data_IF_188362026047
#
_entry.id   IF_188362026047
#
_cell.length_a   1.000
_cell.length_b   1.000
_cell.length_c   1.000
_cell.angle_alpha   90.00
_cell.angle_beta   90.00
_cell.angle_gamma   90.00
#
_symmetry.space_group_name_H-M   'P 1'
#
loop_
_entity.id
_entity.type
_entity.pdbx_description
1 polymer ?
#
# COMPACT_ATOMS: atom_id res chain seq x y z
N UNK A 1 25.17 21.55 93.07
CA UNK A 1 25.39 20.94 92.17
C UNK A 1 24.76 19.18 92.12
N UNK A 2 24.55 18.49 91.27
CA UNK A 2 24.67 19.00 90.19
C UNK A 2 23.89 17.23 89.49
N UNK A 3 22.51 17.31 88.91
CA UNK A 3 22.20 16.22 88.61
C UNK A 3 22.00 15.83 87.20
N UNK A 4 23.30 14.45 87.49
CA UNK A 4 23.88 13.63 86.30
C UNK A 4 21.90 13.40 85.61
N UNK A 5 21.85 13.44 84.60
CA UNK A 5 20.78 13.06 83.32
C UNK A 5 21.33 11.50 83.28
N UNK A 6 21.06 10.54 83.60
CA UNK A 6 21.37 9.67 82.73
C UNK A 6 20.36 8.93 81.79
N UNK A 7 21.28 9.29 80.35
CA UNK A 7 20.35 8.92 79.18
C UNK A 7 20.01 7.20 79.00
N UNK A 8 18.62 6.57 78.94
CA UNK A 8 17.80 5.62 78.38
C UNK A 8 18.23 5.01 77.66
N UNK A 9 19.84 4.34 77.68
CA UNK A 9 19.97 3.79 76.03
C UNK A 9 19.04 2.85 75.72
N UNK A 10 17.95 2.07 75.96
CA UNK A 10 17.01 1.18 75.23
C UNK A 10 16.31 2.53 74.57
N UNK A 11 15.68 3.74 74.97
CA UNK A 11 14.96 4.35 74.29
C UNK A 11 15.84 4.84 72.79
N UNK A 12 17.20 4.84 72.90
CA UNK A 12 18.28 5.02 71.87
C UNK A 12 18.18 4.66 70.61
N UNK A 13 18.25 3.01 71.09
CA UNK A 13 18.42 1.90 70.04
C UNK A 13 17.24 1.73 69.72
N UNK A 14 16.10 1.77 70.47
CA UNK A 14 14.89 1.83 69.81
C UNK A 14 14.22 2.92 68.42
N UNK A 15 15.01 4.33 68.30
CA UNK A 15 15.50 5.55 67.89
C UNK A 15 15.94 5.00 66.22
N UNK A 16 16.83 4.20 66.86
CA UNK A 16 18.03 4.07 65.51
C UNK A 16 17.24 3.28 64.95
N UNK A 17 16.92 2.30 65.08
CA UNK A 17 15.92 1.14 64.49
C UNK A 17 14.64 1.71 63.52
N UNK A 18 14.20 2.44 64.55
CA UNK A 18 12.73 2.99 64.10
C UNK A 18 13.11 4.02 62.45
N UNK A 19 14.52 4.82 62.60
CA UNK A 19 15.05 5.71 61.72
C UNK A 19 15.20 4.71 60.17
N UNK A 20 16.18 3.44 60.91
CA UNK A 20 16.46 2.73 59.52
C UNK A 20 15.07 1.77 58.74
N UNK A 21 14.19 1.86 59.76
CA UNK A 21 12.89 1.23 59.09
C UNK A 21 12.34 2.14 58.35
N UNK A 22 12.57 3.69 58.63
CA UNK A 22 11.68 4.98 58.19
C UNK A 22 12.48 4.90 56.76
N UNK A 23 13.81 4.61 56.68
CA UNK A 23 14.92 5.02 55.79
C UNK A 23 14.38 3.36 54.29
N UNK A 24 14.05 2.40 54.83
CA UNK A 24 13.96 1.06 54.26
C UNK A 24 12.55 1.76 53.41
N UNK A 25 11.77 2.19 54.02
CA UNK A 25 10.24 2.66 53.27
C UNK A 25 10.28 3.51 52.44
N UNK A 26 10.73 4.39 52.54
CA UNK A 26 11.23 5.49 51.67
C UNK A 26 11.70 4.74 50.93
N UNK A 27 12.96 3.92 50.69
CA UNK A 27 13.31 3.54 49.38
C UNK A 27 12.05 2.63 48.44
N UNK A 28 11.44 1.67 49.56
CA UNK A 28 10.76 0.82 48.76
C UNK A 28 9.30 1.96 48.09
N UNK A 29 9.17 3.04 48.78
CA UNK A 29 8.02 3.96 48.05
C UNK A 29 8.55 4.57 46.55
N UNK A 30 10.26 5.45 47.05
CA UNK A 30 10.62 5.69 45.80
C UNK A 30 10.69 4.91 44.59
N UNK A 31 11.25 3.27 44.68
CA UNK A 31 11.11 2.40 43.73
C UNK A 31 9.81 1.68 43.09
N UNK A 32 8.75 1.95 43.91
CA UNK A 32 7.17 2.17 43.47
C UNK A 32 7.16 3.41 42.34
N UNK A 33 7.40 4.37 42.88
CA UNK A 33 6.99 5.49 42.21
C UNK A 33 7.92 5.92 40.56
N UNK A 34 9.56 4.91 41.02
CA UNK A 34 10.02 5.16 39.87
C UNK A 34 9.13 3.38 38.83
N UNK A 35 8.58 2.97 38.82
CA UNK A 35 8.22 1.45 38.66
C UNK A 35 7.00 2.23 37.69
N UNK A 36 6.13 2.83 38.58
CA UNK A 36 4.71 3.11 38.22
C UNK A 36 4.86 4.48 36.80
N UNK A 37 6.40 4.90 37.13
CA UNK A 37 6.55 6.43 36.17
C UNK A 37 7.09 5.08 34.90
N UNK A 38 7.75 4.29 34.83
CA UNK A 38 8.13 3.20 33.96
C UNK A 38 7.06 3.03 33.07
N UNK A 39 6.45 2.01 33.85
CA UNK A 39 4.60 1.73 33.83
C UNK A 39 4.01 2.47 32.99
N UNK A 40 3.75 3.93 32.86
CA UNK A 40 3.19 4.83 32.74
C UNK A 40 3.87 5.31 30.93
N UNK A 41 5.46 5.68 31.30
CA UNK A 41 5.85 5.75 30.12
C UNK A 41 5.52 4.35 29.01
N UNK A 42 5.87 3.05 29.06
CA UNK A 42 5.50 1.95 28.44
C UNK A 42 4.26 2.11 27.70
N UNK A 43 3.44 1.98 28.73
CA UNK A 43 1.56 2.21 28.12
C UNK A 43 1.32 3.38 27.19
N UNK A 44 2.40 4.34 27.13
CA UNK A 44 1.98 5.82 26.37
C UNK A 44 3.01 5.37 25.12
N UNK A 45 4.14 5.12 24.81
CA UNK A 45 4.46 4.40 24.25
C UNK A 45 3.76 3.22 23.05
N UNK A 46 3.16 2.03 23.72
CA UNK A 46 2.22 1.17 22.95
C UNK A 46 0.85 1.83 22.19
N UNK A 47 0.82 2.89 22.49
CA UNK A 47 -0.27 3.73 21.70
C UNK A 47 -0.27 4.30 20.57
N UNK A 48 1.07 4.46 19.87
CA UNK A 48 1.42 5.24 18.50
C UNK A 48 1.70 3.87 17.18
N UNK A 49 1.32 2.43 17.40
CA UNK A 49 1.26 1.31 16.46
C UNK A 49 -0.11 1.37 16.08
N UNK A 50 -0.22 2.65 15.25
CA UNK A 50 -1.66 2.62 14.48
C UNK A 50 -1.62 3.08 13.37
N UNK A 51 -1.37 2.82 12.01
CA UNK A 51 -2.10 3.05 10.83
C UNK A 51 -0.39 2.94 9.55
N UNK A 52 -0.43 1.59 9.61
CA UNK A 52 0.16 1.53 8.24
C UNK A 52 -0.86 1.13 7.10
N UNK A 53 -1.33 2.13 6.65
CA UNK A 53 -2.16 2.17 5.22
C UNK A 53 -1.59 1.66 3.97
N UNK A 54 -2.29 1.04 3.28
CA UNK A 54 -1.72 -0.01 2.42
C UNK A 54 -1.23 1.28 1.12
N UNK A 55 -0.14 0.88 0.67
CA UNK A 55 0.70 2.08 -0.33
C UNK A 55 -0.42 2.06 -1.93
N UNK A 56 -1.08 1.11 -1.77
CA UNK A 56 -1.95 1.41 -2.93
C UNK A 56 -3.70 1.99 -2.70
N UNK A 57 -3.75 2.56 -3.71
CA UNK A 57 -5.71 2.21 -3.71
C UNK A 57 -6.04 1.54 -4.82
N UNK A 58 -6.97 0.82 -3.96
CA UNK A 58 -7.56 -0.48 -4.95
C UNK A 58 -8.91 -0.48 -5.58
N UNK A 59 -9.02 -0.88 -6.89
CA UNK A 59 -10.20 -0.92 -7.41
C UNK A 59 -10.84 -2.13 -7.98
N UNK A 60 -11.99 -1.99 -8.36
CA UNK A 60 -12.60 -3.58 -8.65
C UNK A 60 -12.61 -4.68 -7.43
N UNK A 61 -12.17 -6.01 -8.19
CA UNK A 61 -11.87 -7.40 -7.22
C UNK A 61 -10.86 -6.63 -6.35
N UNK A 62 -11.22 -7.57 -5.30
CA UNK A 62 -9.50 -7.34 -3.83
C UNK A 62 -8.32 -8.53 -4.77
N UNK A 63 -7.49 -7.84 -5.18
CA UNK A 63 -6.25 -8.65 -5.82
C UNK A 63 -5.26 -8.14 -4.45
N UNK A 64 -4.24 -9.32 -4.84
CA UNK A 64 -3.23 -9.07 -3.89
C UNK A 64 -1.77 -8.10 -4.63
N UNK A 65 -0.95 -7.54 -3.96
CA UNK A 65 -0.09 -6.53 -4.54
C UNK A 65 1.43 -7.52 -4.92
N UNK A 66 1.21 -9.05 -4.91
CA UNK A 66 2.22 -9.86 -5.17
C UNK A 66 1.76 -10.13 -6.95
N UNK A 67 2.74 -9.24 -7.59
CA UNK A 67 2.93 -9.82 -9.11
C UNK A 67 3.51 -11.39 -9.46
N UNK A 68 2.56 -12.11 -10.18
CA UNK A 68 2.57 -13.62 -10.11
C UNK A 68 3.30 -13.95 -11.65
N UNK A 69 3.25 -12.95 -12.42
CA UNK A 69 3.27 -13.10 -13.96
C UNK A 69 4.79 -11.79 -14.42
N UNK A 70 5.21 -12.30 -15.46
CA UNK A 70 6.01 -11.77 -16.04
C UNK A 70 4.98 -11.38 -17.40
N UNK A 71 5.46 -10.01 -17.74
CA UNK A 71 4.95 -9.58 -19.06
C UNK A 71 5.28 -10.50 -20.95
N UNK A 72 6.70 -10.75 -20.31
CA UNK A 72 7.12 -11.18 -21.69
C UNK A 72 7.25 -13.10 -22.02
N UNK A 73 6.96 -13.36 -20.35
CA UNK A 73 6.89 -14.42 -20.43
C UNK A 73 5.20 -14.76 -20.78
N UNK A 74 4.13 -14.20 -20.29
CA UNK A 74 3.26 -14.49 -20.56
C UNK A 74 2.59 -13.63 -22.23
N UNK A 75 3.49 -13.10 -22.95
CA UNK A 75 3.02 -12.67 -24.38
C UNK A 75 3.35 -13.45 -25.09
N UNK A 76 4.17 -14.62 -24.76
CA UNK A 76 4.95 -15.08 -25.81
C UNK A 76 3.93 -16.46 -25.69
N UNK A 77 3.51 -16.81 -23.92
CA UNK A 77 2.98 -18.33 -24.13
C UNK A 77 1.68 -17.85 -24.80
N UNK A 78 0.83 -17.03 -24.85
CA UNK A 78 -0.50 -16.33 -25.21
C UNK A 78 -0.25 -16.94 -26.71
N UNK A 79 0.98 -15.97 -27.17
CA UNK A 79 1.31 -16.05 -28.92
C UNK A 79 1.41 -17.21 -29.32
N UNK A 80 2.39 -18.13 -28.35
CA UNK A 80 2.56 -20.02 -28.88
C UNK A 80 1.53 -21.07 -28.79
N UNK A 81 0.65 -20.94 -27.08
CA UNK A 81 -0.61 -21.60 -27.71
C UNK A 81 -1.74 -21.54 -28.28
N UNK A 82 -2.56 -19.94 -28.78
CA UNK A 82 -3.30 -18.98 -29.21
C UNK A 82 -4.26 -19.47 -27.74
N UNK A 83 -4.18 -19.78 -26.87
CA UNK A 83 -5.20 -19.45 -25.47
C UNK A 83 -5.27 -18.48 -24.72
N UNK A 84 -6.11 -18.02 -24.49
CA UNK A 84 -6.57 -16.95 -23.31
C UNK A 84 -5.60 -17.45 -22.18
N UNK A 85 -4.78 -16.92 -21.31
CA UNK A 85 -4.56 -16.87 -19.72
C UNK A 85 -5.67 -16.12 -19.24
N UNK A 86 -6.46 -16.69 -17.92
CA UNK A 86 -6.95 -16.34 -16.71
C UNK A 86 -5.87 -16.35 -15.38
N UNK A 87 -7.18 -15.02 -15.08
CA UNK A 87 -5.83 -15.14 -13.64
C UNK A 87 -4.57 -14.98 -13.14
N UNK A 88 -4.07 -13.81 -14.71
CA UNK A 88 -2.89 -13.45 -14.64
C UNK A 88 -2.79 -11.86 -13.86
N UNK A 89 -1.22 -11.73 -13.10
CA UNK A 89 -0.83 -10.66 -12.33
C UNK A 89 0.68 -9.88 -12.99
N UNK A 90 0.18 -8.80 -12.95
CA UNK A 90 1.10 -7.87 -14.00
C UNK A 90 1.19 -6.59 -13.55
N UNK A 91 2.44 -6.11 -13.51
CA UNK A 91 2.89 -4.86 -12.90
C UNK A 91 3.21 -3.68 -14.21
N UNK A 92 3.19 -2.51 -14.35
CA UNK A 92 3.67 -1.63 -15.49
C UNK A 92 3.11 -0.12 -15.01
N UNK A 93 3.50 0.52 -16.04
CA UNK A 93 3.45 2.28 -15.51
C UNK A 93 2.63 2.59 -16.12
N UNK A 94 1.59 3.60 -15.45
CA UNK A 94 0.54 3.91 -16.35
C UNK A 94 1.08 5.15 -16.74
N UNK A 95 0.40 5.12 -18.83
CA UNK A 95 0.89 6.37 -19.64
C UNK A 95 -0.66 7.13 -19.93
N UNK A 96 -1.51 6.43 -19.49
CA UNK A 96 -2.52 7.16 -20.29
C UNK A 96 -3.99 6.41 -19.68
N UNK A 97 -4.66 7.05 -19.08
CA UNK A 97 -5.97 6.73 -18.32
C UNK A 97 -7.42 7.70 -19.50
N UNK A 98 -8.70 6.23 -19.75
CA UNK A 98 -9.43 7.19 -19.90
C UNK A 98 -10.01 8.67 -19.51
N UNK A 99 -9.72 9.47 -20.17
CA UNK A 99 -10.46 11.04 -19.64
C UNK A 99 -11.51 11.32 -19.28
N UNK A 100 -12.82 10.59 -20.11
CA UNK A 100 -14.02 10.50 -20.64
C UNK A 100 -14.87 9.59 -19.12
N UNK A 101 -14.39 8.63 -18.76
CA UNK A 101 -15.29 7.19 -17.60
C UNK A 101 -13.76 6.86 -17.06
N UNK A 102 -13.06 6.54 -17.01
CA UNK A 102 -11.92 5.57 -16.20
C UNK A 102 -12.31 4.24 -16.80
N UNK A 103 -12.85 3.81 -17.91
CA UNK A 103 -13.21 2.68 -18.62
C UNK A 103 -11.95 1.83 -18.96
N UNK A 104 -10.74 2.47 -19.37
CA UNK A 104 -9.55 1.85 -19.77
C UNK A 104 -8.53 2.46 -19.18
N UNK A 105 -7.55 2.06 -18.85
CA UNK A 105 -5.45 2.12 -18.51
C UNK A 105 -4.85 1.51 -20.25
N UNK A 106 -3.91 2.41 -20.14
CA UNK A 106 -2.42 2.11 -21.11
C UNK A 106 -1.30 1.77 -20.11
N UNK A 107 -0.87 0.45 -19.72
CA UNK A 107 0.52 0.59 -19.22
C UNK A 107 1.46 -0.14 -20.06
N UNK A 108 2.81 0.91 -19.44
CA UNK A 108 3.98 0.80 -20.19
C UNK A 108 4.45 -0.37 -19.38
N UNK A 109 5.04 -1.32 -20.12
CA UNK A 109 5.44 -3.09 -19.47
C UNK A 109 6.68 -2.92 -19.85
N UNK A 110 7.09 -3.73 -19.32
CA UNK A 110 8.70 -4.06 -19.39
C UNK A 110 9.51 -4.32 -21.09
N UNK A 111 10.14 -4.20 -21.08
CA UNK A 111 10.62 -4.10 -22.97
C UNK A 111 10.05 -2.88 -23.76
N UNK A 112 9.32 -1.83 -22.85
CA UNK A 112 8.92 -0.55 -23.73
C UNK A 112 7.65 -0.70 -24.53
N UNK A 113 7.20 -2.04 -24.36
CA UNK A 113 5.87 -2.09 -24.87
C UNK A 113 4.68 -1.46 -24.23
N UNK A 114 3.56 -1.30 -25.00
CA UNK A 114 2.41 -0.90 -24.04
C UNK A 114 0.77 -2.05 -23.85
N UNK A 115 0.66 -2.11 -22.87
CA UNK A 115 -0.51 -2.97 -22.52
C UNK A 115 -1.59 -2.13 -22.86
N UNK A 116 -2.56 -2.20 -23.20
CA UNK A 116 -3.99 -1.85 -23.28
C UNK A 116 -5.03 -2.60 -22.15
N UNK A 117 -5.70 -2.27 -20.87
CA UNK A 117 -6.19 -2.68 -19.89
C UNK A 117 -8.05 -2.01 -19.65
N UNK A 118 -9.04 -2.95 -20.33
CA UNK A 118 -9.96 -2.49 -19.86
C UNK A 118 -10.72 -3.13 -18.86
N UNK A 119 -11.53 -3.00 -18.49
CA UNK A 119 -12.80 -3.00 -17.05
C UNK A 119 -13.90 -4.19 -17.79
N UNK A 120 -13.63 -5.06 -17.50
CA UNK A 120 -15.60 -6.00 -17.25
C UNK A 120 -16.58 -5.07 -17.17
N UNK A 121 -16.95 -5.29 -18.25
CA UNK A 121 -18.83 -4.58 -17.96
C UNK A 121 -18.69 -3.28 -17.02
N UNK A 122 -17.95 -2.14 -17.39
CA UNK A 122 -17.93 -1.10 -16.89
C UNK A 122 -18.37 -1.00 -14.52
N UNK A 123 -17.52 -2.30 -14.34
CA UNK A 123 -17.83 -2.71 -12.75
C UNK A 123 -17.21 -1.57 -12.34
N UNK A 124 -16.19 -1.29 -12.28
CA UNK A 124 -15.99 0.10 -11.78
C UNK A 124 -14.42 1.04 -12.45
N UNK A 125 -14.47 2.63 -12.10
CA UNK A 125 -13.68 3.32 -13.11
C UNK A 125 -12.02 3.51 -11.70
N UNK A 126 -11.47 3.71 -12.50
CA UNK A 126 -10.19 4.24 -11.85
C UNK A 126 -10.16 5.91 -12.23
N UNK A 127 -9.22 6.46 -11.22
CA UNK A 127 -9.18 7.70 -11.85
C UNK A 127 -9.14 8.07 -12.96
N UNK A 128 -9.52 9.43 -13.18
CA UNK A 128 -9.30 9.94 -14.73
C UNK A 128 -7.85 11.41 -15.12
N UNK A 129 -7.33 11.34 -13.61
CA UNK A 129 -5.99 12.44 -13.87
C UNK A 129 -5.01 12.08 -12.98
N UNK A 130 -3.82 12.04 -12.86
CA UNK A 130 -2.57 12.18 -12.03
C UNK A 130 -2.12 10.69 -11.45
N UNK A 131 -2.72 9.90 -12.40
CA UNK A 131 -2.13 8.57 -12.67
C UNK A 131 -0.98 8.51 -13.40
N UNK A 132 -0.96 9.28 -14.42
CA UNK A 132 0.47 9.08 -15.18
C UNK A 132 1.72 8.91 -14.63
N UNK A 133 2.62 8.00 -15.22
CA UNK A 133 3.85 7.45 -14.26
C UNK A 133 3.51 6.75 -12.83
N UNK A 134 2.39 6.26 -12.33
CA UNK A 134 2.15 5.44 -11.21
C UNK A 134 2.49 4.13 -11.74
N UNK A 135 2.59 3.49 -10.64
CA UNK A 135 2.88 2.00 -11.33
C UNK A 135 1.35 1.39 -10.55
N UNK A 136 1.37 0.20 -11.82
CA UNK A 136 -0.64 -0.59 -11.23
C UNK A 136 -0.14 -1.74 -11.31
N UNK A 137 -0.71 -2.41 -10.12
CA UNK A 137 -0.65 -3.90 -10.67
C UNK A 137 -2.05 -4.40 -11.29
N UNK A 138 -2.10 -5.19 -12.16
CA UNK A 138 -3.72 -5.31 -12.32
C UNK A 138 -3.71 -7.02 -12.76
N UNK A 139 -4.98 -7.73 -12.25
CA UNK A 139 -5.01 -8.99 -11.99
C UNK A 139 -6.38 -9.01 -13.03
N UNK A 140 -6.50 -10.32 -14.07
CA UNK A 140 -7.70 -10.52 -14.92
C UNK A 140 -6.57 -11.47 -15.69
N UNK A 141 -7.49 -11.15 -16.93
CA UNK A 141 -7.72 -12.13 -17.87
C UNK A 141 -6.85 -11.50 -18.79
N UNK A 142 -5.71 -12.08 -20.05
CA UNK A 142 -5.15 -11.98 -21.32
C UNK A 142 -5.46 -12.99 -22.25
N UNK A 143 -5.17 -11.85 -23.67
CA UNK A 143 -5.37 -12.84 -24.65
C UNK A 143 -5.01 -11.64 -25.66
N UNK A 144 -4.73 -12.74 -27.14
CA UNK A 144 -4.74 -11.64 -27.95
C UNK A 144 -5.80 -11.34 -29.40
N UNK A 145 -5.82 -10.17 -29.31
CA UNK A 145 -7.28 -9.34 -30.14
C UNK A 145 -6.21 -8.17 -31.18
N UNK A 146 -7.19 -7.99 -32.32
CA UNK A 146 -7.67 -7.07 -33.29
C UNK A 146 -7.75 -5.79 -32.81
N UNK A 147 -7.11 -4.78 -32.27
CA UNK A 147 -7.61 -3.21 -32.03
C UNK A 147 -7.77 -2.86 -33.70
N UNK A 148 -9.21 -2.42 -34.26
CA UNK A 148 -9.58 -1.62 -35.26
C UNK A 148 -8.75 -0.16 -35.44
N UNK A 149 -8.72 0.47 -36.47
CA UNK A 149 -8.66 1.29 -36.48
C UNK A 149 -9.60 2.86 -36.08
N UNK A 150 -11.15 2.09 -35.88
CA UNK A 150 -12.18 2.61 -35.51
C UNK A 150 -12.37 3.05 -33.97
N UNK A 151 -11.74 1.55 -33.38
CA UNK A 151 -12.04 1.22 -32.18
C UNK A 151 -10.42 2.30 -31.60
N UNK A 152 -9.19 2.38 -31.97
CA UNK A 152 -8.28 3.10 -31.62
C UNK A 152 -8.01 4.07 -31.77
N UNK A 153 -8.96 4.79 -32.59
CA UNK A 153 -9.29 6.40 -33.03
C UNK A 153 -10.22 7.27 -31.90
N UNK A 154 -10.86 6.05 -31.30
CA UNK A 154 -12.21 6.28 -30.11
C UNK A 154 -11.34 6.44 -28.82
N UNK A 155 -10.39 5.33 -29.25
CA UNK A 155 -9.28 5.62 -27.51
C UNK A 155 -8.83 6.74 -27.52
N UNK A 156 -8.00 7.06 -28.46
CA UNK A 156 -7.80 8.24 -28.72
C UNK A 156 -8.36 9.63 -28.57
N UNK A 157 -9.76 9.92 -28.73
CA UNK A 157 -10.76 10.76 -28.40
C UNK A 157 -10.93 10.98 -27.21
N UNK A 158 -11.29 9.62 -26.56
CA UNK A 158 -11.20 9.73 -25.27
C UNK A 158 -9.92 9.87 -24.41
N UNK A 159 -9.10 9.71 -24.77
CA UNK A 159 -7.66 10.32 -24.12
C UNK A 159 -7.83 11.87 -24.35
N UNK A 160 -8.83 12.60 -25.43
CA UNK A 160 -8.20 13.84 -25.74
C UNK A 160 -7.36 14.32 -26.14
N UNK A 161 -6.87 13.65 -27.10
CA UNK A 161 -5.74 13.73 -28.71
C UNK A 161 -6.42 14.67 -29.62
N UNK A 162 -5.32 15.71 -30.03
CA UNK A 162 -5.62 16.50 -31.49
C UNK A 162 -6.31 15.73 -32.41
N UNK A 163 -7.29 16.23 -33.40
CA UNK A 163 -7.76 15.78 -34.41
C UNK A 163 -6.03 15.18 -35.47
N UNK A 164 -5.22 15.47 -35.34
CA UNK A 164 -3.91 15.25 -36.20
C UNK A 164 -3.49 13.67 -35.41
N UNK A 165 -3.52 13.82 -34.47
CA UNK A 165 -2.93 12.51 -33.35
C UNK A 165 -3.58 11.49 -33.71
N UNK A 166 -5.21 11.76 -33.85
CA UNK A 166 -6.24 10.66 -34.38
C UNK A 166 -6.45 10.12 -35.67
N UNK A 167 -5.88 11.17 -37.19
CA UNK A 167 -6.18 10.92 -38.34
C UNK A 167 -4.58 10.18 -38.63
N UNK A 168 -3.57 10.09 -38.00
CA UNK A 168 -2.51 9.06 -37.81
C UNK A 168 -2.52 7.90 -37.45
N UNK A 169 -4.00 7.32 -36.90
CA UNK A 169 -3.95 6.31 -37.06
C UNK A 169 -4.69 5.71 -37.90
N UNK A 170 -4.24 5.06 -38.75
CA UNK A 170 -3.96 4.11 -40.45
C UNK A 170 -4.45 2.73 -40.28
N UNK A 171 -3.64 1.85 -39.15
CA UNK A 171 -3.64 0.84 -39.00
C UNK A 171 -3.85 -0.26 -37.89
N UNK A 172 -4.48 -1.43 -38.27
CA UNK A 172 -5.14 -1.72 -36.80
C UNK A 172 -3.75 -2.51 -36.29
N UNK A 173 -3.93 -2.65 -35.16
CA UNK A 173 -2.84 -3.20 -34.18
C UNK A 173 -3.61 -4.66 -33.66
N UNK A 174 -2.76 -5.52 -34.17
CA UNK A 174 -3.09 -6.83 -33.19
C UNK A 174 -1.88 -7.01 -32.04
N UNK A 175 -2.56 -7.10 -30.79
CA UNK A 175 -1.60 -6.45 -29.43
C UNK A 175 -2.32 -7.90 -28.33
N UNK A 176 -1.25 -8.00 -27.30
CA UNK A 176 -2.14 -8.53 -26.08
C UNK A 176 -2.97 -7.29 -25.80
N UNK A 177 -4.20 -7.62 -25.46
CA UNK A 177 -4.93 -7.32 -24.72
C UNK A 177 -5.18 -8.10 -23.20
N UNK A 178 -6.36 -6.91 -22.22
CA UNK A 178 -6.45 -7.31 -20.92
C UNK A 178 -7.39 -7.15 -20.46
N UNK A 179 -8.44 -7.85 -19.52
CA UNK A 179 -9.69 -7.51 -19.08
C UNK A 179 -8.88 -8.16 -17.80
N UNK A 180 -9.16 -6.74 -17.13
CA UNK A 180 -8.74 -6.64 -15.56
C UNK A 180 -10.26 -7.00 -14.44
N UNK A 181 -10.07 -7.70 -13.60
CA UNK A 181 -11.35 -7.87 -12.66
C UNK A 181 -10.69 -6.93 -11.16
N UNK A 182 -9.51 -6.62 -10.92
CA UNK A 182 -9.22 -5.45 -9.97
C UNK A 182 -7.59 -5.13 -10.43
N UNK A 183 -7.53 -3.72 -9.71
CA UNK A 183 -6.62 -2.63 -10.30
C UNK A 183 -6.20 -2.31 -8.89
N UNK A 184 -4.86 -2.63 -8.39
CA UNK A 184 -4.33 -1.33 -7.52
C UNK A 184 -3.03 -0.51 -8.04
N UNK A 185 -3.56 0.85 -8.12
CA UNK A 185 -2.55 1.76 -8.14
C UNK A 185 -1.78 2.59 -6.80
N UNK A 186 -0.28 2.77 -6.87
CA UNK A 186 0.64 3.12 -5.91
C UNK A 186 -0.22 4.67 -5.77
N UNK A 187 0.00 5.02 -4.17
CA UNK A 187 -0.94 6.22 -4.32
C UNK A 187 0.28 7.56 -4.46
#
# INVERSE_FOLDING_TARGET
MEKQKGVNLYAVGLRVFLEEAKAAVAELNYLKEQMMKIYYLILTTLFMISCGGSPYDAFGEKISSEVSHNYISVLSGIQSSTESGEGISLSGEILETCSKKGCWMKLKMEGGDTLLVRFKDYSYFVPKTGQEKKEAIIKGNAFMDTLTVDVLRHYAEDAGKSKNEINQIDKPIYSLNFIADGVLIKK
#
